data_IF_807862743537
#
_entry.id   IF_807862743537
#
_cell.length_a   1.000
_cell.length_b   1.000
_cell.length_c   1.000
_cell.angle_alpha   90.00
_cell.angle_beta   90.00
_cell.angle_gamma   90.00
#
_symmetry.space_group_name_H-M   'P 1'
#
loop_
_entity.id
_entity.type
_entity.pdbx_description
1 polymer ?
#
# COMPACT_ATOMS: atom_id res chain seq x y z
N UNK A 1 4.35 -5.36 12.25
CA UNK A 1 5.95 -5.02 12.71
C UNK A 1 6.86 -5.66 11.45
N UNK A 2 6.65 -6.81 11.23
CA UNK A 2 7.35 -7.86 10.16
C UNK A 2 7.33 -7.11 8.69
N UNK A 3 6.42 -6.51 8.11
CA UNK A 3 7.01 -6.06 6.88
C UNK A 3 7.97 -4.90 6.82
N UNK A 4 7.57 -4.24 8.21
CA UNK A 4 8.72 -2.81 8.23
C UNK A 4 9.99 -3.80 8.28
N UNK A 5 9.97 -4.65 9.50
CA UNK A 5 11.61 -5.20 9.69
C UNK A 5 11.87 -5.62 8.46
N UNK A 6 11.22 -6.39 7.84
CA UNK A 6 12.09 -6.92 6.42
C UNK A 6 12.43 -6.26 4.76
N UNK A 7 11.30 -4.67 5.18
CA UNK A 7 11.71 -3.80 4.22
C UNK A 7 10.25 -4.56 3.24
N UNK A 8 9.37 -5.05 3.44
CA UNK A 8 8.49 -5.81 2.25
C UNK A 8 7.49 -5.04 1.43
N UNK A 9 7.30 -4.93 0.19
CA UNK A 9 6.56 -4.12 -0.28
C UNK A 9 5.10 -4.30 0.11
N UNK A 10 4.62 -3.46 0.21
CA UNK A 10 3.29 -3.52 0.68
C UNK A 10 2.29 -2.57 -0.02
N UNK A 11 0.86 -2.97 -0.35
CA UNK A 11 -0.56 -2.35 -0.87
C UNK A 11 -1.57 -1.84 0.30
N UNK A 12 -1.79 -0.60 0.37
CA UNK A 12 -2.40 -0.22 0.95
C UNK A 12 -4.31 -0.17 0.01
N UNK A 13 -5.28 -0.47 0.54
CA UNK A 13 -6.36 -0.98 -0.84
C UNK A 13 -7.96 -0.39 0.20
N UNK A 14 -9.11 -0.18 -0.09
CA UNK A 14 -10.24 -0.17 0.57
C UNK A 14 -10.72 -1.07 0.77
N UNK A 15 -10.66 -2.07 -0.25
CA UNK A 15 -11.39 -3.60 -0.32
C UNK A 15 -12.98 -2.92 -0.91
N UNK A 16 -13.06 -2.27 -1.38
CA UNK A 16 -14.36 -1.30 -2.19
C UNK A 16 -15.29 -2.45 -2.63
N UNK A 17 -16.36 -2.91 -1.57
CA UNK A 17 -17.36 -3.87 -3.05
C UNK A 17 -18.25 -2.44 -3.75
N UNK A 18 -18.52 -1.46 -3.42
CA UNK A 18 -19.11 -0.70 -3.99
C UNK A 18 -18.23 0.78 -4.30
N UNK A 19 -19.17 1.18 -5.41
CA UNK A 19 -17.77 2.75 -5.96
C UNK A 19 -18.01 3.99 -4.72
N UNK A 20 -18.67 3.65 -3.94
CA UNK A 20 -18.27 4.95 -3.08
C UNK A 20 -17.55 4.88 -2.35
N UNK A 21 -16.99 3.28 -1.72
CA UNK A 21 -15.90 2.80 -1.13
C UNK A 21 -14.39 2.77 -1.61
N UNK A 22 -14.67 3.07 -3.10
CA UNK A 22 -12.82 3.20 -3.54
C UNK A 22 -12.67 4.85 -3.16
N UNK A 23 -11.40 4.36 -3.03
CA UNK A 23 -10.57 5.52 -2.26
C UNK A 23 -10.26 5.92 -0.94
N UNK A 24 -11.18 5.26 0.11
CA UNK A 24 -11.79 5.24 1.23
C UNK A 24 -10.70 4.27 2.01
N UNK A 25 -9.26 5.11 2.31
CA UNK A 25 -8.57 4.87 2.79
C UNK A 25 -7.75 5.53 4.29
N UNK A 26 -8.42 6.25 4.88
CA UNK A 26 -8.18 6.63 6.14
C UNK A 26 -7.49 5.89 7.54
N UNK A 27 -8.57 4.76 8.06
CA UNK A 27 -8.21 4.12 8.64
C UNK A 27 -7.04 2.86 8.56
N UNK A 28 -7.03 2.78 6.59
CA UNK A 28 -5.58 2.02 6.54
C UNK A 28 -3.93 3.26 6.55
N UNK A 29 -4.45 4.16 6.72
CA UNK A 29 -3.36 5.12 6.48
C UNK A 29 -3.16 5.29 8.04
N UNK A 30 -3.80 5.36 8.77
CA UNK A 30 -3.39 5.53 10.05
C UNK A 30 -2.71 4.97 10.79
N UNK A 31 -2.91 3.22 10.13
CA UNK A 31 -2.82 2.14 10.66
C UNK A 31 -1.06 1.91 9.96
N UNK A 32 -0.90 2.87 8.73
CA UNK A 32 0.63 2.87 8.30
C UNK A 32 1.37 3.78 9.32
N UNK A 33 0.62 5.17 9.70
CA UNK A 33 1.42 5.65 10.74
C UNK A 33 2.05 5.38 11.98
N UNK A 34 0.95 4.74 12.43
CA UNK A 34 0.94 4.04 13.90
C UNK A 34 2.22 3.06 13.62
N UNK A 35 2.24 2.53 12.31
CA UNK A 35 3.26 1.14 12.45
C UNK A 35 4.85 1.77 12.08
N UNK A 36 4.56 3.18 11.43
CA UNK A 36 5.88 3.84 10.81
C UNK A 36 6.53 3.03 9.56
N UNK A 37 5.48 2.10 9.19
CA UNK A 37 6.17 2.10 7.56
C UNK A 37 6.49 3.45 6.60
N UNK A 38 7.64 2.83 5.67
CA UNK A 38 8.38 3.74 5.38
C UNK A 38 7.12 4.42 3.98
N UNK A 39 7.33 4.80 3.58
CA UNK A 39 6.79 5.46 2.15
C UNK A 39 6.92 4.66 1.03
N UNK A 40 8.58 4.94 0.88
CA UNK A 40 9.27 3.48 0.24
C UNK A 40 8.77 2.10 -0.09
N UNK A 41 8.32 1.88 1.28
CA UNK A 41 7.46 0.19 1.38
C UNK A 41 5.75 0.02 0.49
N UNK A 42 5.63 0.85 0.76
CA UNK A 42 3.93 1.36 -0.33
C UNK A 42 4.15 1.30 -1.57
N UNK A 43 3.85 0.69 -2.49
CA UNK A 43 3.69 0.38 -4.01
C UNK A 43 2.92 1.20 -5.05
N UNK A 44 1.67 1.69 -3.99
CA UNK A 44 0.54 2.12 -4.35
C UNK A 44 0.49 3.98 -4.09
N UNK A 45 2.05 4.67 -3.88
CA UNK A 45 1.58 5.44 -4.07
C UNK A 45 2.52 6.38 -5.03
N UNK A 46 3.00 5.32 -6.24
CA UNK A 46 3.58 5.89 -7.30
C UNK A 46 3.17 4.75 -8.11
N UNK A 47 2.37 5.26 -9.01
CA UNK A 47 2.00 4.37 -10.60
C UNK A 47 2.86 3.75 -11.01
N UNK A 48 4.07 4.39 -11.67
CA UNK A 48 4.91 3.47 -12.20
C UNK A 48 5.47 2.47 -11.06
N UNK A 49 5.86 2.62 -10.07
CA UNK A 49 6.29 1.84 -9.17
C UNK A 49 5.77 0.54 -8.97
N UNK A 50 3.89 0.79 -8.81
CA UNK A 50 3.53 -0.39 -8.54
C UNK A 50 3.27 -1.32 -10.29
N UNK A 51 3.56 -0.72 -11.50
CA UNK A 51 3.52 -0.63 -12.57
C UNK A 51 4.70 -1.95 -12.62
N UNK A 52 5.73 -1.20 -12.51
CA UNK A 52 6.94 -1.97 -12.94
C UNK A 52 7.34 -3.17 -11.89
N UNK A 53 6.76 -3.21 -10.46
CA UNK A 53 7.11 -4.07 -9.93
C UNK A 53 6.06 -5.50 -10.50
N UNK A 54 4.47 -5.44 -10.75
CA UNK A 54 3.87 -6.21 -11.40
C UNK A 54 3.77 -7.02 -13.21
N UNK A 55 5.23 -5.85 -13.49
CA UNK A 55 5.80 -6.45 -14.77
C UNK A 55 6.46 -7.10 -14.76
N UNK A 56 7.57 -6.82 -13.55
CA UNK A 56 8.90 -7.57 -13.10
C UNK A 56 8.82 -8.76 -12.60
N UNK A 57 7.44 -9.64 -12.00
CA UNK A 57 6.89 -10.43 -11.45
C UNK A 57 6.51 -11.31 -12.32
N UNK A 58 6.70 -11.02 -13.91
CA UNK A 58 6.05 -12.29 -14.87
C UNK A 58 7.42 -13.20 -15.33
#
# INVERSE_FOLDING_TARGET
LACKKYKTPVVVSSDAHIAFDVGRFKEAWELVEETGLEKEQILNLDNKKLLDFVENKR
#
